data_IF_441798609658
#
_entry.id   IF_441798609658
#
_cell.length_a   1.000
_cell.length_b   1.000
_cell.length_c   1.000
_cell.angle_alpha   90.00
_cell.angle_beta   90.00
_cell.angle_gamma   90.00
#
_symmetry.space_group_name_H-M   'P 1'
#
loop_
_entity.id
_entity.type
_entity.pdbx_description
1 polymer ?
#
# COMPACT_ATOMS: atom_id res chain seq x y z
N UNK A 1 -12.14 -11.03 -18.82
CA UNK A 1 -12.28 -12.73 -18.78
C UNK A 1 -13.78 -13.22 -19.24
N UNK A 2 -14.57 -12.95 -18.13
CA UNK A 2 -16.07 -13.81 -18.84
C UNK A 2 -16.55 -13.15 -20.12
N UNK A 3 -16.40 -12.05 -19.98
CA UNK A 3 -17.05 -11.23 -21.15
C UNK A 3 -16.28 -12.28 -22.46
N UNK A 4 -15.28 -12.51 -22.57
CA UNK A 4 -14.17 -13.23 -23.58
C UNK A 4 -14.08 -14.64 -23.39
N UNK A 5 -15.37 -14.70 -22.91
CA UNK A 5 -14.99 -16.83 -22.77
C UNK A 5 -14.43 -17.18 -22.17
N UNK A 6 -13.57 -16.61 -21.42
CA UNK A 6 -12.15 -17.08 -20.87
C UNK A 6 -13.26 -17.52 -18.81
N UNK A 7 -13.53 -18.90 -19.29
CA UNK A 7 -14.70 -19.27 -18.01
C UNK A 7 -13.65 -20.60 -17.12
N UNK A 8 -12.51 -21.07 -17.55
CA UNK A 8 -12.10 -21.88 -17.17
C UNK A 8 -11.38 -21.47 -15.66
N UNK A 9 -11.71 -22.29 -15.10
CA UNK A 9 -11.29 -22.45 -13.08
C UNK A 9 -9.96 -21.81 -12.96
N UNK A 10 -8.61 -23.02 -13.73
CA UNK A 10 -7.55 -22.36 -13.71
C UNK A 10 -6.91 -21.28 -14.28
N UNK A 11 -7.88 -20.61 -15.38
CA UNK A 11 -6.96 -18.99 -15.46
C UNK A 11 -7.75 -18.17 -14.49
N UNK A 12 -8.54 -18.48 -14.05
CA UNK A 12 -9.57 -17.44 -13.12
C UNK A 12 -8.55 -17.32 -11.66
N UNK A 13 -7.89 -18.83 -11.17
CA UNK A 13 -6.72 -18.55 -10.05
C UNK A 13 -5.69 -18.32 -10.47
N UNK A 14 -4.92 -18.40 -11.77
CA UNK A 14 -3.86 -17.60 -11.95
C UNK A 14 -3.84 -16.14 -12.04
N UNK A 15 -4.71 -15.72 -12.40
CA UNK A 15 -5.20 -14.08 -12.72
C UNK A 15 -5.71 -13.37 -10.90
N UNK A 16 -6.18 -14.07 -10.54
CA UNK A 16 -6.32 -13.94 -8.75
C UNK A 16 -5.11 -14.38 -8.26
N UNK A 17 -4.16 -14.65 -8.28
CA UNK A 17 -3.00 -14.65 -7.86
C UNK A 17 -2.30 -13.07 -8.11
N UNK A 18 -2.39 -12.80 -9.03
CA UNK A 18 -1.71 -12.16 -9.81
C UNK A 18 -2.14 -10.20 -8.84
N UNK A 19 -3.78 -10.89 -9.27
CA UNK A 19 -4.37 -9.42 -8.86
C UNK A 19 -4.53 -9.48 -7.31
N UNK A 20 -4.50 -10.42 -6.50
CA UNK A 20 -4.63 -10.36 -5.18
C UNK A 20 -3.26 -9.81 -4.83
N UNK A 21 -2.18 -9.51 -5.77
CA UNK A 21 -0.93 -9.27 -4.96
C UNK A 21 -1.02 -7.63 -5.47
N UNK A 22 -1.01 -7.64 -6.60
CA UNK A 22 -1.51 -6.35 -6.95
C UNK A 22 -2.29 -5.62 -5.86
N UNK A 23 -3.27 -5.64 -5.54
CA UNK A 23 -4.26 -5.29 -5.33
C UNK A 23 -3.93 -4.62 -3.89
N UNK A 24 -3.04 -5.77 -3.11
CA UNK A 24 -2.41 -5.65 -1.46
C UNK A 24 -1.20 -4.40 -1.84
N UNK A 25 -0.70 -4.53 -2.92
CA UNK A 25 0.31 -3.35 -3.16
C UNK A 25 -0.34 -2.17 -3.43
N UNK A 26 -1.34 -2.16 -4.45
CA UNK A 26 -2.31 -0.72 -4.09
C UNK A 26 -2.61 0.11 -2.87
N UNK A 27 -3.34 -1.03 -2.25
CA UNK A 27 -4.08 -0.69 -0.48
C UNK A 27 -2.66 0.27 -0.07
N UNK A 28 -1.69 -0.72 0.10
CA UNK A 28 -0.39 0.00 1.24
C UNK A 28 -0.15 0.90 0.31
N UNK A 29 0.41 1.14 -1.12
CA UNK A 29 0.67 2.67 -1.14
C UNK A 29 -0.56 3.78 -1.00
N UNK A 30 -2.06 3.02 -0.79
CA UNK A 30 -2.71 4.25 -0.99
C UNK A 30 -2.55 4.73 0.93
N UNK A 31 -2.80 3.81 1.69
CA UNK A 31 -2.27 3.83 2.92
C UNK A 31 -0.80 4.84 3.43
N UNK A 32 0.40 4.48 2.07
CA UNK A 32 1.53 5.93 2.33
C UNK A 32 0.61 7.14 1.63
N UNK A 33 -0.16 6.77 0.60
CA UNK A 33 0.06 8.32 0.30
C UNK A 33 -1.36 9.06 1.17
N UNK A 34 -2.03 8.55 1.97
CA UNK A 34 -2.93 9.04 2.90
C UNK A 34 -1.98 9.70 4.07
N UNK A 35 -1.18 9.47 4.17
CA UNK A 35 0.05 9.98 5.01
C UNK A 35 0.41 11.36 4.52
N UNK A 36 1.33 10.68 3.58
CA UNK A 36 2.69 11.43 2.94
C UNK A 36 2.56 12.29 1.60
N UNK A 37 1.03 11.97 0.85
CA UNK A 37 1.08 12.60 -0.22
C UNK A 37 0.39 13.94 0.16
N UNK A 38 0.74 14.44 -1.12
CA UNK A 38 0.20 16.25 -1.87
C UNK A 38 -1.21 16.15 -1.26
N UNK A 39 -1.98 16.81 -0.22
CA UNK A 39 -3.17 17.12 -0.63
C UNK A 39 -4.02 17.58 -1.76
N UNK A 40 -2.99 18.72 -3.14
CA UNK A 40 -3.31 19.11 -3.78
C UNK A 40 -3.04 18.38 -4.95
N UNK A 41 -2.41 17.49 -5.21
CA UNK A 41 -2.32 16.27 -5.87
C UNK A 41 -3.21 14.91 -5.49
N UNK A 42 -3.52 14.50 -4.73
CA UNK A 42 -4.31 13.53 -3.76
C UNK A 42 -5.81 13.92 -3.76
N UNK A 43 -5.98 15.35 -4.12
CA UNK A 43 -7.34 16.10 -3.57
C UNK A 43 -8.22 16.22 -2.15
N UNK A 44 -7.30 15.41 -1.52
CA UNK A 44 -7.77 15.28 -0.09
C UNK A 44 -6.27 15.11 1.30
N UNK A 45 -7.28 15.69 2.43
CA UNK A 45 -6.20 15.28 3.21
C UNK A 45 -6.57 14.08 3.97
N UNK A 46 -5.74 13.30 3.92
CA UNK A 46 -5.96 12.01 4.95
C UNK A 46 -6.29 11.85 5.90
N UNK A 47 -6.53 10.78 6.11
CA UNK A 47 -7.42 10.49 7.09
C UNK A 47 -7.28 9.56 8.45
N UNK A 48 -6.33 8.45 7.88
CA UNK A 48 -6.15 7.43 9.07
C UNK A 48 -5.70 7.17 10.26
N UNK A 49 -5.16 8.20 10.56
CA UNK A 49 -4.23 8.84 11.93
C UNK A 49 -5.43 8.76 12.75
N UNK A 50 -6.25 9.71 12.65
CA UNK A 50 -7.64 10.05 13.17
C UNK A 50 -8.39 9.13 13.14
N UNK A 51 -9.16 8.50 12.10
CA UNK A 51 -9.71 7.64 12.35
C UNK A 51 -9.90 6.08 12.51
N UNK A 52 -8.44 5.91 13.96
CA UNK A 52 -8.20 4.56 13.81
C UNK A 52 -7.82 3.58 13.20
N UNK A 53 -7.84 3.99 11.75
CA UNK A 53 -7.68 3.04 10.76
C UNK A 53 -6.22 2.15 10.97
N UNK A 54 -6.16 0.67 10.42
CA UNK A 54 -5.19 -0.01 10.71
C UNK A 54 -4.51 -0.38 9.66
N UNK A 55 -3.88 0.70 9.37
CA UNK A 55 -3.43 1.26 7.69
C UNK A 55 -1.40 0.42 7.97
N UNK A 56 -0.77 -0.03 6.63
CA UNK A 56 0.06 -0.54 6.67
C UNK A 56 1.38 0.72 7.33
N UNK A 57 1.20 2.02 7.37
CA UNK A 57 2.32 2.40 8.14
C UNK A 57 2.34 2.35 9.80
N UNK A 58 1.27 2.49 10.73
CA UNK A 58 0.88 1.85 11.74
C UNK A 58 1.59 0.69 12.28
N UNK A 59 1.17 -0.56 11.18
CA UNK A 59 1.47 -1.68 11.43
C UNK A 59 3.06 -1.73 11.81
N UNK A 60 3.71 -0.74 10.51
CA UNK A 60 5.13 -0.90 10.31
C UNK A 60 5.91 -0.35 11.36
N UNK A 61 5.04 1.11 11.84
CA UNK A 61 5.63 1.84 13.03
C UNK A 61 5.63 0.79 14.55
N UNK A 62 4.31 0.37 14.80
CA UNK A 62 4.29 -0.76 15.74
C UNK A 62 5.20 -1.89 15.58
N UNK A 63 6.22 -2.42 14.92
CA UNK A 63 7.31 -3.47 14.48
C UNK A 63 8.23 -2.45 15.13
N UNK A 64 8.80 -1.58 14.62
CA UNK A 64 10.27 -0.98 14.26
C UNK A 64 10.14 -0.43 15.56
N UNK A 65 8.97 0.59 16.25
CA UNK A 65 9.36 0.97 17.47
C UNK A 65 9.53 0.99 19.03
N UNK A 66 10.67 1.35 19.21
CA UNK A 66 11.00 0.77 20.71
C UNK A 66 9.53 1.20 21.75
N UNK A 67 9.72 0.58 23.48
CA UNK A 67 8.82 1.29 23.98
C UNK A 67 8.04 2.38 24.18
N UNK A 68 9.08 3.19 24.05
CA UNK A 68 8.89 4.31 24.33
C UNK A 68 8.41 5.01 22.97
N UNK A 69 8.68 4.50 22.04
CA UNK A 69 8.12 5.37 20.52
C UNK A 69 7.06 4.90 20.13
N UNK A 70 6.80 3.21 21.01
CA UNK A 70 4.83 2.87 20.95
C UNK A 70 4.14 3.61 22.09
N UNK A 71 4.80 4.18 22.96
CA UNK A 71 3.72 4.77 23.61
C UNK A 71 3.02 6.34 23.28
N UNK A 72 3.93 7.10 22.11
CA UNK A 72 3.55 8.11 21.83
C UNK A 72 2.47 7.41 20.40
N UNK A 73 2.30 6.54 20.00
CA UNK A 73 1.62 5.94 19.09
C UNK A 73 0.18 5.46 19.82
N UNK A 74 0.33 4.96 20.97
CA UNK A 74 -0.62 4.30 22.40
C UNK A 74 -1.85 5.79 22.91
N UNK A 75 -0.56 7.00 22.54
CA UNK A 75 -0.97 8.36 23.21
C UNK A 75 -1.98 9.19 22.54
N UNK A 76 -1.31 9.30 20.94
CA UNK A 76 -1.84 10.33 19.99
C UNK A 76 -2.36 9.69 18.87
N UNK A 77 -2.71 8.34 18.44
CA UNK A 77 -3.48 7.37 17.19
C UNK A 77 -4.34 8.08 17.66
N UNK A 78 -5.15 7.70 16.92
CA UNK A 78 -7.17 7.59 16.79
C UNK A 78 -7.20 8.86 17.81
N UNK A 79 -6.27 10.15 17.47
CA UNK A 79 -7.19 11.26 18.10
C UNK A 79 -7.35 12.25 16.86
N UNK A 80 -8.43 13.00 16.93
CA UNK A 80 -8.76 14.23 16.00
C UNK A 80 -7.77 15.90 16.28
N UNK A 81 -7.22 15.37 17.28
CA UNK A 81 -6.09 16.92 17.29
C UNK A 81 -5.39 16.94 16.16
N UNK A 82 -5.55 17.67 15.67
CA UNK A 82 -4.12 18.18 14.65
C UNK A 82 -2.28 17.83 15.42
N UNK A 83 -2.32 17.72 16.76
CA UNK A 83 -1.13 18.11 17.65
C UNK A 83 -0.90 16.70 17.67
N UNK A 84 -1.45 15.96 18.30
CA UNK A 84 -1.45 14.36 18.06
C UNK A 84 -1.04 13.91 16.68
N UNK A 85 -1.97 14.15 15.83
CA UNK A 85 -1.72 13.44 14.14
C UNK A 85 -0.20 13.83 13.96
N UNK A 86 0.29 14.82 14.05
CA UNK A 86 1.80 15.75 13.78
C UNK A 86 3.20 14.97 14.85
N UNK A 87 2.35 14.41 16.05
CA UNK A 87 3.30 13.78 16.94
C UNK A 87 3.23 12.14 15.99
N UNK A 88 2.60 11.59 15.63
CA UNK A 88 2.23 10.61 14.61
C UNK A 88 3.03 10.43 13.50
N UNK A 89 3.06 11.14 13.06
CA UNK A 89 3.94 11.82 11.59
C UNK A 89 5.11 11.83 11.82
N UNK A 90 5.51 12.87 13.00
CA UNK A 90 7.29 13.25 13.45
C UNK A 90 7.73 11.73 13.88
N UNK A 91 7.12 10.69 14.61
CA UNK A 91 7.38 9.55 14.64
C UNK A 91 7.88 8.53 13.51
N UNK A 92 6.71 8.59 12.80
CA UNK A 92 7.07 7.78 11.54
C UNK A 92 7.79 8.01 10.65
N UNK A 93 8.75 9.42 10.61
CA UNK A 93 9.69 9.97 9.90
C UNK A 93 11.04 9.62 10.76
N UNK A 94 10.96 9.39 12.36
CA UNK A 94 12.17 9.14 12.90
C UNK A 94 12.29 7.97 12.91
N UNK A 95 11.42 7.04 12.33
CA UNK A 95 11.57 5.27 12.29
C UNK A 95 11.60 5.37 11.06
N UNK A 96 11.85 6.11 9.98
CA UNK A 96 12.45 6.37 8.82
C UNK A 96 11.15 5.62 7.70
N UNK A 97 9.95 5.63 7.45
CA UNK A 97 9.03 4.75 7.12
C UNK A 97 8.70 5.28 5.87
N UNK A 98 9.35 6.21 5.67
CA UNK A 98 9.28 6.67 3.96
C UNK A 98 10.20 5.84 3.30
N UNK A 99 11.21 5.26 3.73
CA UNK A 99 12.23 4.95 2.97
C UNK A 99 12.01 3.24 2.97
N UNK A 100 11.11 2.89 4.34
CA UNK A 100 10.93 1.52 4.26
C UNK A 100 9.15 1.13 3.27
N UNK A 101 8.28 2.36 3.09
CA UNK A 101 7.82 2.10 1.98
C UNK A 101 8.52 2.45 0.54
N UNK A 102 9.41 2.95 0.34
CA UNK A 102 10.11 2.92 -0.99
C UNK A 102 11.23 1.83 -1.32
N UNK A 103 11.60 1.33 -0.38
CA UNK A 103 12.09 -0.08 -0.57
C UNK A 103 10.92 -1.30 -0.67
N UNK A 104 9.95 -1.55 0.18
CA UNK A 104 8.35 -2.43 -0.21
C UNK A 104 8.04 -1.95 -1.52
N UNK A 105 7.85 -1.00 -2.24
CA UNK A 105 7.25 -0.55 -3.52
C UNK A 105 8.13 -1.10 -4.57
N UNK A 106 9.14 -0.57 -4.44
CA UNK A 106 10.64 -1.22 -5.33
C UNK A 106 10.26 -2.54 -5.49
N UNK A 107 10.24 -3.54 -4.24
CA UNK A 107 10.24 -5.30 -4.17
C UNK A 107 8.93 -5.69 -5.06
N UNK A 108 7.91 -5.23 -4.07
CA UNK A 108 6.65 -5.24 -4.67
C UNK A 108 5.81 -5.12 -6.06
N UNK A 109 7.35 -4.18 -6.51
CA UNK A 109 6.72 -4.08 -8.39
C UNK A 109 7.58 -5.02 -9.05
N UNK A 110 8.70 -5.65 -8.54
CA UNK A 110 9.74 -6.49 -9.35
C UNK A 110 9.12 -7.72 -8.90
N UNK A 111 8.60 -8.05 -8.14
CA UNK A 111 7.44 -9.60 -7.48
C UNK A 111 6.21 -9.68 -8.21
N UNK A 112 5.77 -8.54 -8.16
CA UNK A 112 4.73 -8.47 -9.21
C UNK A 112 4.86 -8.50 -10.74
N UNK A 113 6.04 -8.35 -11.21
CA UNK A 113 6.35 -8.69 -12.79
C UNK A 113 6.48 -9.95 -12.96
N UNK A 114 7.50 -10.66 -11.73
CA UNK A 114 7.61 -11.89 -11.75
C UNK A 114 6.58 -12.90 -11.66
N UNK A 115 5.81 -12.60 -10.86
CA UNK A 115 3.91 -13.26 -10.90
C UNK A 115 3.38 -12.92 -11.96
N UNK A 116 3.63 -12.05 -12.61
CA UNK A 116 2.42 -12.31 -13.94
C UNK A 116 3.30 -12.72 -14.99
N UNK A 117 4.92 -12.82 -14.83
CA UNK A 117 5.48 -13.63 -15.58
C UNK A 117 4.91 -15.34 -15.96
N UNK A 118 5.14 -15.63 -14.55
CA UNK A 118 5.20 -17.23 -13.89
C UNK A 118 4.05 -17.71 -13.93
N UNK A 119 2.65 -16.92 -13.58
CA UNK A 119 1.75 -17.05 -13.16
C UNK A 119 0.48 -17.16 -14.36
N UNK A 120 0.70 -16.15 -15.07
CA UNK A 120 -0.35 -15.83 -16.22
C UNK A 120 -1.02 -16.51 -17.47
N UNK A 121 0.21 -17.61 -17.15
CA UNK A 121 0.21 -18.97 -18.11
C UNK A 121 -0.28 -18.52 -19.76
N UNK A 122 -1.57 -18.63 -19.77
CA UNK A 122 -2.23 -19.25 -21.10
C UNK A 122 -3.23 -17.12 -21.33
N UNK A 123 -2.76 -16.34 -19.83
CA UNK A 123 -3.52 -15.32 -20.17
C UNK A 123 -2.90 -14.34 -20.67
N UNK A 124 -3.40 -12.98 -21.20
CA UNK A 124 -2.38 -12.13 -21.90
C UNK A 124 -1.81 -10.94 -20.56
N UNK A 125 -0.46 -11.63 -20.62
CA UNK A 125 0.74 -11.16 -19.61
C UNK A 125 0.48 -9.20 -19.99
N UNK A 126 0.33 -8.76 -21.21
CA UNK A 126 0.57 -7.62 -21.23
C UNK A 126 -0.96 -6.66 -20.79
N UNK A 127 -1.78 -7.40 -20.13
CA UNK A 127 -2.82 -6.67 -19.81
C UNK A 127 -2.53 -6.65 -18.53
N UNK A 128 -1.76 -7.22 -17.67
CA UNK A 128 -1.81 -7.30 -16.16
C UNK A 128 0.00 -6.30 -15.98
N UNK A 129 0.33 -6.20 -17.11
CA UNK A 129 1.49 -5.47 -17.24
C UNK A 129 1.17 -4.05 -16.92
N UNK A 130 0.12 -4.11 -17.75
CA UNK A 130 -0.46 -2.32 -18.19
C UNK A 130 -1.11 -1.90 -16.81
N UNK A 131 -1.95 -2.54 -16.04
CA UNK A 131 -2.32 -2.13 -14.83
C UNK A 131 -0.95 -2.12 -14.13
N UNK A 132 -0.01 -3.01 -14.00
CA UNK A 132 1.20 -3.21 -12.91
C UNK A 132 1.57 -1.34 -12.59
N UNK A 133 1.97 -1.20 -14.48
CA UNK A 133 2.57 0.21 -14.44
C UNK A 133 1.63 0.99 -13.92
N UNK A 134 0.45 1.36 -14.49
CA UNK A 134 -0.46 2.83 -14.23
C UNK A 134 -0.37 2.25 -12.26
N UNK A 135 -0.38 1.43 -11.62
CA UNK A 135 -0.36 1.61 -10.39
C UNK A 135 1.61 1.68 -9.85
N UNK A 136 2.07 1.48 -9.81
CA UNK A 136 3.49 1.89 -9.98
C UNK A 136 3.67 3.45 -9.90
N UNK A 137 3.74 3.40 -8.83
CA UNK A 137 4.71 5.01 -8.59
C UNK A 137 3.43 5.96 -8.62
N UNK A 138 2.17 5.77 -8.42
CA UNK A 138 1.01 6.51 -8.48
C UNK A 138 1.24 7.81 -7.76
N UNK A 139 0.89 8.89 -8.01
CA UNK A 139 0.43 9.68 -6.63
C UNK A 139 -0.41 10.05 -6.39
N UNK A 140 -1.65 9.29 -6.43
CA UNK A 140 -3.02 9.66 -6.36
C UNK A 140 -4.23 8.44 -7.05
#
# INVERSE_FOLDING_TARGET
MYMHGITGEKAHESAKKILLQMGEYFQIQDDYIDCYGDPVVTGKIGTDIEENKCSWLVIQALQLATPQQRSILEENYARRDPACVQKVKALYKELNLEQVYKDYEEQSYKDLMVSIETEAGSLPQGMFVEFANRIYKRKN
#
